data_IF_083540382451
#
_entry.id   IF_083540382451
#
_cell.length_a   1.000
_cell.length_b   1.000
_cell.length_c   1.000
_cell.angle_alpha   90.00
_cell.angle_beta   90.00
_cell.angle_gamma   90.00
#
_symmetry.space_group_name_H-M   'P 1'
#
loop_
_entity.id
_entity.type
_entity.pdbx_description
1 polymer ?
#
# COMPACT_ATOMS: atom_id res chain seq x y z
N UNK A 1 18.33 -39.16 -56.74
CA UNK A 1 17.54 -38.94 -55.94
C UNK A 1 17.99 -37.50 -55.19
N UNK A 2 17.37 -36.53 -55.59
CA UNK A 2 18.09 -35.17 -54.86
C UNK A 2 16.76 -35.15 -53.56
N UNK A 3 17.32 -34.87 -52.60
CA UNK A 3 16.23 -34.55 -51.52
C UNK A 3 15.63 -33.22 -52.01
N UNK A 4 14.72 -32.84 -51.83
CA UNK A 4 13.69 -31.56 -52.32
C UNK A 4 13.61 -30.53 -50.59
N UNK A 5 13.64 -29.42 -50.80
CA UNK A 5 13.54 -28.83 -49.57
C UNK A 5 12.32 -28.08 -48.83
N UNK A 6 12.34 -28.03 -47.74
CA UNK A 6 11.12 -28.20 -46.81
C UNK A 6 10.95 -26.40 -46.83
N UNK A 7 9.82 -26.59 -47.31
CA UNK A 7 9.16 -25.21 -47.62
C UNK A 7 9.22 -24.21 -46.31
N UNK A 8 8.91 -23.26 -46.71
CA UNK A 8 8.85 -21.59 -45.51
C UNK A 8 7.31 -21.93 -44.60
N UNK A 9 7.92 -22.10 -43.33
CA UNK A 9 6.42 -22.03 -42.46
C UNK A 9 6.66 -20.17 -42.04
N UNK A 10 5.87 -19.60 -42.75
CA UNK A 10 5.17 -18.14 -42.76
C UNK A 10 4.73 -17.57 -41.18
N UNK A 11 6.18 -16.75 -40.34
CA UNK A 11 5.95 -16.07 -39.69
C UNK A 11 4.74 -15.57 -39.16
N UNK A 12 3.85 -15.56 -40.07
CA UNK A 12 2.58 -14.49 -39.67
C UNK A 12 1.31 -14.67 -38.89
N UNK A 13 1.49 -15.01 -37.95
CA UNK A 13 0.67 -15.12 -36.96
C UNK A 13 0.48 -14.58 -35.44
N UNK A 14 1.68 -13.55 -35.31
CA UNK A 14 2.05 -12.95 -33.68
C UNK A 14 2.54 -11.75 -34.08
N UNK A 15 1.41 -11.33 -34.43
CA UNK A 15 1.78 -9.05 -33.94
C UNK A 15 0.74 -8.71 -34.27
N UNK A 16 -0.85 -8.65 -33.81
CA UNK A 16 -1.64 -7.81 -33.73
C UNK A 16 -2.19 -7.60 -32.49
N UNK A 17 -1.56 -7.51 -30.90
CA UNK A 17 -2.05 -6.65 -29.66
C UNK A 17 -1.26 -5.61 -30.24
N UNK A 18 -2.59 -4.73 -30.91
CA UNK A 18 -2.10 -3.33 -31.15
C UNK A 18 -1.83 -2.76 -29.43
N UNK A 19 -0.71 -2.63 -29.53
CA UNK A 19 -0.66 -1.38 -28.37
C UNK A 19 -1.36 -0.73 -28.36
N UNK A 20 -2.63 0.08 -27.53
CA UNK A 20 -3.25 0.72 -26.95
C UNK A 20 -2.34 2.01 -26.86
N UNK A 21 -2.22 3.03 -27.62
CA UNK A 21 -1.58 4.18 -27.02
C UNK A 21 -2.32 5.00 -25.84
N UNK A 22 -1.66 4.39 -25.01
CA UNK A 22 -2.58 5.56 -23.12
C UNK A 22 -2.20 6.22 -23.59
N UNK A 23 -3.68 7.49 -23.36
CA UNK A 23 -3.50 8.84 -23.76
C UNK A 23 -3.02 9.38 -22.21
N UNK A 24 -1.31 9.29 -21.60
CA UNK A 24 -1.06 10.08 -20.73
C UNK A 24 -1.16 11.82 -20.84
N UNK A 25 -1.78 11.75 -19.39
CA UNK A 25 -1.41 13.45 -18.90
C UNK A 25 -0.36 13.65 -18.79
N UNK A 26 -0.11 14.97 -19.70
CA UNK A 26 1.14 15.54 -19.42
C UNK A 26 1.04 16.72 -18.67
N UNK A 27 2.12 16.42 -17.99
CA UNK A 27 2.40 17.72 -16.30
C UNK A 27 1.17 18.81 -16.91
N UNK A 28 2.03 19.61 -18.00
CA UNK A 28 1.28 20.85 -18.38
C UNK A 28 -0.46 20.40 -17.97
N UNK A 29 -0.89 19.46 -18.69
CA UNK A 29 -2.46 19.30 -19.04
C UNK A 29 -3.39 19.20 -17.14
N UNK A 30 -2.27 18.24 -16.45
CA UNK A 30 -2.52 18.52 -14.98
C UNK A 30 -2.31 19.48 -14.23
N UNK A 31 -1.28 20.72 -14.54
CA UNK A 31 -1.62 21.78 -13.89
C UNK A 31 -2.34 22.37 -14.68
N UNK A 32 -3.56 22.54 -15.34
CA UNK A 32 -4.10 23.28 -16.20
C UNK A 32 -5.68 22.63 -15.57
N UNK A 33 -5.74 21.26 -15.19
CA UNK A 33 -6.87 20.95 -14.07
C UNK A 33 -6.95 21.73 -12.87
N UNK A 34 -5.84 21.24 -11.98
CA UNK A 34 -6.07 21.61 -10.91
C UNK A 34 -5.86 23.45 -10.65
N UNK A 35 -5.54 24.06 -11.55
CA UNK A 35 -5.89 25.60 -11.86
C UNK A 35 -7.39 25.45 -12.14
N UNK A 36 -8.02 25.02 -12.80
CA UNK A 36 -9.43 25.54 -13.12
C UNK A 36 -10.27 24.90 -11.73
N UNK A 37 -10.03 23.79 -10.88
CA UNK A 37 -10.93 23.43 -10.08
C UNK A 37 -10.44 24.35 -8.97
N UNK A 38 -8.85 24.42 -8.80
CA UNK A 38 -8.62 25.25 -7.59
C UNK A 38 -9.59 26.83 -7.72
N UNK A 39 -10.19 27.56 -8.97
CA UNK A 39 -10.47 28.37 -9.19
C UNK A 39 -11.93 28.57 -8.94
N UNK A 40 -12.53 26.98 -9.70
CA UNK A 40 -13.94 26.87 -9.31
C UNK A 40 -14.58 26.89 -7.65
N UNK A 41 -13.30 26.23 -7.09
CA UNK A 41 -13.58 25.65 -5.09
C UNK A 41 -13.26 27.22 -4.67
N UNK A 42 -12.40 28.11 -4.99
CA UNK A 42 -12.23 29.01 -4.72
C UNK A 42 -11.29 28.39 -3.35
N UNK A 43 -10.45 27.61 -4.02
CA UNK A 43 -9.05 27.46 -2.80
C UNK A 43 -7.74 27.20 -3.38
N UNK A 44 -7.08 27.45 -2.40
CA UNK A 44 -5.25 27.62 -3.12
C UNK A 44 -5.42 26.13 -3.66
N UNK A 45 -4.68 25.85 -4.60
CA UNK A 45 -4.14 24.88 -5.32
C UNK A 45 -3.46 23.62 -4.47
N UNK A 46 -2.75 23.92 -3.38
CA UNK A 46 -2.14 23.10 -2.22
C UNK A 46 -2.72 22.35 -1.26
N UNK A 47 -4.46 22.73 -1.69
CA UNK A 47 -5.53 22.24 -0.62
C UNK A 47 -6.37 21.20 -1.44
N UNK A 48 -5.83 20.77 -2.66
CA UNK A 48 -5.98 19.75 -3.66
C UNK A 48 -5.27 18.56 -3.57
N UNK A 49 -5.50 17.22 -3.64
CA UNK A 49 -4.33 16.43 -3.85
C UNK A 49 -4.75 15.91 -5.15
N UNK A 50 -3.75 15.69 -5.58
CA UNK A 50 -3.33 14.89 -7.44
C UNK A 50 -3.25 13.89 -7.19
N UNK A 51 -3.67 13.02 -8.12
CA UNK A 51 -3.91 11.30 -7.90
C UNK A 51 -3.99 10.89 -9.52
N UNK A 52 -2.94 10.78 -9.99
CA UNK A 52 -2.59 10.36 -11.47
C UNK A 52 -3.21 8.98 -11.68
N UNK A 53 -3.42 7.96 -11.84
CA UNK A 53 -3.89 7.05 -12.26
C UNK A 53 -3.94 5.81 -13.80
N UNK A 54 -3.56 6.76 -14.31
CA UNK A 54 -3.68 6.77 -15.91
C UNK A 54 -2.35 5.60 -15.76
N UNK A 55 -2.87 4.66 -16.43
CA UNK A 55 -1.80 3.21 -17.17
C UNK A 55 -1.33 2.53 -15.76
N UNK A 56 -1.95 2.80 -14.42
CA UNK A 56 -1.13 2.38 -13.31
C UNK A 56 -2.48 2.25 -12.25
N UNK A 57 -2.03 1.68 -11.18
CA UNK A 57 -2.83 1.19 -9.90
C UNK A 57 -2.34 2.27 -8.90
N UNK A 58 -3.46 2.84 -8.02
CA UNK A 58 -2.96 3.55 -6.89
C UNK A 58 -4.26 3.73 -6.10
N UNK A 59 -3.37 3.43 -4.99
CA UNK A 59 -4.57 3.49 -3.67
C UNK A 59 -5.82 4.99 -3.29
N UNK A 60 -6.10 5.10 -4.28
CA UNK A 60 -7.46 6.02 -4.47
C UNK A 60 -8.33 5.93 -3.35
N UNK A 61 -8.72 5.03 -2.60
CA UNK A 61 -9.93 5.06 -1.58
C UNK A 61 -9.05 5.56 -0.24
N UNK A 62 -8.25 5.13 0.26
CA UNK A 62 -7.17 6.19 1.17
C UNK A 62 -6.97 6.97 1.13
N UNK A 63 -6.78 7.51 -0.21
CA UNK A 63 -6.71 9.17 -0.73
C UNK A 63 -7.85 9.86 -0.27
N UNK A 64 -9.29 9.10 -0.95
CA UNK A 64 -9.99 9.75 -0.81
C UNK A 64 -10.74 9.91 1.04
N UNK A 65 -10.32 8.96 1.53
CA UNK A 65 -10.53 8.82 2.77
C UNK A 65 -9.93 9.98 3.85
N UNK A 66 -8.94 10.48 3.34
CA UNK A 66 -8.09 11.43 3.76
C UNK A 66 -7.72 12.22 3.57
N UNK A 67 -8.58 13.46 2.39
CA UNK A 67 -8.09 14.41 1.94
C UNK A 67 -9.33 15.20 1.62
N UNK A 68 -9.45 16.24 2.01
CA UNK A 68 -10.80 16.60 1.98
C UNK A 68 -11.40 16.79 0.30
N UNK A 69 -10.32 17.12 -0.40
CA UNK A 69 -10.18 17.48 -2.11
C UNK A 69 -9.07 16.48 -2.82
N UNK A 70 -10.04 15.86 -3.84
CA UNK A 70 -9.17 14.63 -4.71
C UNK A 70 -9.01 15.19 -5.99
N UNK A 71 -7.75 15.26 -6.88
CA UNK A 71 -8.06 15.35 -8.09
C UNK A 71 -7.53 14.30 -8.92
N UNK A 72 -8.33 13.70 -9.47
CA UNK A 72 -8.06 12.29 -10.20
C UNK A 72 -7.71 12.03 -11.68
N UNK A 73 -6.83 12.04 -12.18
CA UNK A 73 -6.59 11.70 -13.67
C UNK A 73 -7.38 9.96 -13.71
N UNK A 74 -7.67 9.77 -15.18
CA UNK A 74 -7.99 8.08 -15.06
C UNK A 74 -7.89 8.18 -16.30
N UNK A 75 -7.95 7.09 -17.10
CA UNK A 75 -8.22 6.47 -18.29
C UNK A 75 -9.13 5.46 -18.49
N UNK A 76 -8.94 4.81 -20.07
CA UNK A 76 -10.04 3.28 -19.87
C UNK A 76 -9.08 2.26 -19.27
N UNK A 77 -8.39 2.38 -18.48
CA UNK A 77 -7.41 1.05 -17.72
C UNK A 77 -8.19 0.95 -16.37
N UNK A 78 -9.56 1.97 -16.09
CA UNK A 78 -9.90 2.03 -15.16
C UNK A 78 -11.16 2.64 -15.30
N UNK A 79 -12.01 1.75 -16.42
CA UNK A 79 -13.33 1.37 -17.17
C UNK A 79 -14.36 1.53 -15.68
N UNK A 80 -14.10 0.68 -14.62
CA UNK A 80 -15.17 1.00 -13.26
C UNK A 80 -14.95 1.57 -12.14
N UNK A 81 -14.75 2.57 -12.32
CA UNK A 81 -14.04 2.98 -11.36
C UNK A 81 -14.78 3.85 -10.31
N UNK A 82 -15.88 4.43 -10.90
CA UNK A 82 -16.85 4.67 -10.13
C UNK A 82 -18.06 4.36 -9.15
N UNK A 83 -17.96 3.16 -10.19
CA UNK A 83 -18.85 1.65 -9.60
C UNK A 83 -17.52 0.84 -8.27
N UNK A 84 -16.37 1.35 -8.50
CA UNK A 84 -15.70 0.66 -7.09
C UNK A 84 -15.61 1.97 -6.15
N UNK A 85 -15.34 3.07 -6.56
CA UNK A 85 -15.50 4.25 -5.41
C UNK A 85 -17.16 3.86 -4.80
N UNK A 86 -18.14 3.98 -5.35
CA UNK A 86 -19.81 3.80 -4.59
C UNK A 86 -19.73 2.19 -3.81
N UNK A 87 -19.09 0.91 -4.37
CA UNK A 87 -19.33 -0.06 -3.15
C UNK A 87 -17.98 -0.13 -2.14
N UNK A 88 -16.96 0.73 -2.14
CA UNK A 88 -16.34 1.45 -0.88
C UNK A 88 -17.00 2.61 0.27
N UNK A 89 -18.35 2.52 -0.32
CA UNK A 89 -18.84 3.60 -0.09
C UNK A 89 -18.89 5.13 0.28
N UNK A 90 -18.27 5.92 -1.01
CA UNK A 90 -18.59 6.68 -1.41
C UNK A 90 -19.84 7.11 -2.33
N UNK A 91 -20.38 6.83 -2.27
CA UNK A 91 -21.79 6.77 -3.09
C UNK A 91 -22.51 8.58 -3.16
N UNK A 92 -22.46 8.78 -1.56
CA UNK A 92 -23.13 10.17 -1.31
C UNK A 92 -22.04 11.57 -1.40
N UNK A 93 -21.03 11.08 -2.10
CA UNK A 93 -19.85 12.43 -2.47
C UNK A 93 -19.77 13.03 -3.24
N UNK A 94 -19.86 14.07 -3.22
CA UNK A 94 -20.25 14.86 -4.53
C UNK A 94 -18.88 14.58 -5.30
N UNK A 95 -19.55 14.65 -6.76
CA UNK A 95 -18.06 14.55 -7.89
C UNK A 95 -18.53 15.57 -8.98
N UNK A 96 -17.12 15.96 -9.49
CA UNK A 96 -17.06 17.05 -10.50
C UNK A 96 -16.27 15.93 -11.74
N UNK A 97 -16.89 16.01 -12.96
CA UNK A 97 -15.90 14.85 -13.96
C UNK A 97 -16.02 15.80 -15.24
N UNK A 98 -15.17 15.46 -16.02
CA UNK A 98 -14.97 15.85 -17.39
C UNK A 98 -14.17 14.81 -18.18
N UNK A 99 -14.31 14.26 -19.52
CA UNK A 99 -13.96 14.16 -20.31
C UNK A 99 -12.55 14.71 -20.98
N UNK A 100 -11.36 14.67 -21.27
CA UNK A 100 -10.11 15.46 -22.15
C UNK A 100 -8.91 15.83 -21.45
N UNK A 101 -8.26 15.96 -21.80
CA UNK A 101 -7.14 16.22 -21.55
C UNK A 101 -6.83 17.57 -21.04
N UNK A 102 -7.48 18.52 -21.33
CA UNK A 102 -7.52 19.77 -20.94
C UNK A 102 -8.96 20.65 -20.82
N UNK A 103 -8.77 21.51 -19.47
CA UNK A 103 -10.18 21.74 -19.50
C UNK A 103 -10.74 22.90 -20.72
N UNK A 104 -11.97 22.95 -20.53
CA UNK A 104 -12.55 23.94 -21.98
C UNK A 104 -13.78 22.83 -22.14
N UNK A 105 -14.05 21.68 -22.13
CA UNK A 105 -15.27 20.87 -22.24
C UNK A 105 -16.49 21.09 -20.63
N UNK A 106 -17.27 20.59 -20.99
CA UNK A 106 -18.53 20.65 -20.13
C UNK A 106 -18.13 19.81 -18.69
N UNK A 107 -17.92 20.41 -17.70
CA UNK A 107 -17.92 19.49 -16.31
C UNK A 107 -19.24 19.42 -15.38
N UNK A 108 -18.89 18.16 -15.76
CA UNK A 108 -20.59 17.56 -15.10
C UNK A 108 -20.15 17.37 -13.59
N UNK A 109 -21.64 17.62 -12.89
CA UNK A 109 -21.77 17.76 -10.85
C UNK A 109 -23.01 16.64 -10.87
N UNK A 110 -22.59 15.83 -9.99
CA UNK A 110 -23.27 14.84 -9.66
C UNK A 110 -23.13 14.20 -8.00
N UNK A 111 -23.67 13.28 -7.71
CA UNK A 111 -23.05 12.59 -6.41
C UNK A 111 -22.61 10.74 -7.29
N UNK A 112 -21.29 10.38 -6.48
CA UNK A 112 -20.92 9.02 -7.28
C UNK A 112 -22.08 7.49 -7.50
N UNK A 113 -23.44 7.88 -6.72
CA UNK A 113 -24.60 6.63 -6.49
C UNK A 113 -25.32 7.21 -7.95
N UNK A 114 -25.24 8.30 -8.63
CA UNK A 114 -26.05 8.50 -9.42
C UNK A 114 -25.72 8.44 -10.87
N UNK A 115 -24.05 8.47 -11.02
CA UNK A 115 -23.35 8.18 -12.25
C UNK A 115 -22.44 6.51 -11.93
N UNK A 116 -22.48 5.85 -11.18
CA UNK A 116 -21.78 4.95 -11.03
C UNK A 116 -21.67 3.46 -11.84
N UNK A 117 -22.69 3.28 -13.17
CA UNK A 117 -22.50 2.93 -13.91
C UNK A 117 -22.22 3.63 -15.30
N UNK A 118 -21.98 4.87 -15.23
CA UNK A 118 -20.96 5.36 -16.01
C UNK A 118 -19.14 4.95 -16.40
N UNK A 119 -19.34 4.22 -17.59
CA UNK A 119 -17.81 3.77 -17.77
C UNK A 119 -16.76 4.38 -18.13
N UNK A 120 -15.32 4.63 -17.82
CA UNK A 120 -14.44 5.72 -18.12
C UNK A 120 -13.55 5.02 -19.60
N UNK A 121 -14.26 5.83 -20.65
CA UNK A 121 -13.80 5.41 -21.79
C UNK A 121 -12.55 6.16 -22.71
N UNK A 122 -11.88 6.94 -22.04
CA UNK A 122 -10.83 7.89 -22.28
C UNK A 122 -10.18 8.47 -21.04
N UNK A 123 -9.35 9.71 -21.74
CA UNK A 123 -8.87 10.37 -20.36
C UNK A 123 -10.10 11.28 -19.69
N UNK A 124 -10.08 11.17 -18.54
CA UNK A 124 -11.55 11.66 -17.44
C UNK A 124 -10.49 12.33 -16.16
N UNK A 125 -10.90 13.31 -15.98
CA UNK A 125 -11.10 14.06 -14.76
C UNK A 125 -11.81 14.20 -13.92
N UNK A 126 -11.43 13.39 -12.35
CA UNK A 126 -12.57 13.21 -11.57
C UNK A 126 -12.24 14.59 -10.37
N UNK A 127 -13.10 15.64 -9.62
CA UNK A 127 -13.01 15.87 -8.53
C UNK A 127 -13.76 15.95 -7.51
N UNK A 128 -13.50 15.32 -6.57
CA UNK A 128 -13.76 14.09 -5.06
C UNK A 128 -13.66 15.08 -4.18
N UNK A 129 -15.13 15.94 -3.37
CA UNK A 129 -15.07 16.29 -1.81
C UNK A 129 -15.80 15.77 -1.14
N UNK A 130 -14.84 15.25 -0.12
CA UNK A 130 -15.24 14.65 1.33
C UNK A 130 -14.83 15.47 2.42
N UNK A 131 -16.35 15.82 2.92
CA UNK A 131 -16.41 16.79 4.39
C UNK A 131 -16.10 15.55 5.44
N UNK A 132 -16.38 14.73 5.59
CA UNK A 132 -15.98 13.91 6.00
C UNK A 132 -14.26 12.75 6.41
N UNK A 133 -13.02 13.67 6.23
CA UNK A 133 -12.20 13.15 5.63
C UNK A 133 -11.64 12.42 7.55
N UNK A 134 -11.41 11.43 7.68
CA UNK A 134 -10.90 10.55 8.40
C UNK A 134 -9.53 11.00 8.97
N UNK A 135 -9.63 11.48 10.19
CA UNK A 135 -8.96 12.34 11.03
C UNK A 135 -7.25 11.64 11.70
N UNK A 136 -7.78 10.28 11.35
CA UNK A 136 -6.38 9.56 11.49
C UNK A 136 -5.67 9.55 10.26
N UNK A 137 -4.51 10.46 10.35
CA UNK A 137 -3.20 10.25 9.42
C UNK A 137 -2.73 8.78 9.08
N UNK A 138 -1.86 9.10 7.98
CA UNK A 138 -1.27 7.61 7.62
C UNK A 138 -0.78 6.80 8.29
N UNK A 139 -0.92 6.58 9.58
CA UNK A 139 -0.09 5.56 10.98
C UNK A 139 -0.98 5.53 11.96
N UNK A 140 -1.36 4.62 12.65
CA UNK A 140 -2.40 5.05 14.17
C UNK A 140 -3.76 4.32 14.00
N UNK A 141 -4.09 4.04 12.73
CA UNK A 141 -5.20 3.82 12.21
C UNK A 141 -5.87 2.81 13.87
N UNK A 142 -7.12 2.70 14.01
CA UNK A 142 -7.56 2.34 15.04
C UNK A 142 -7.88 0.98 14.94
N UNK A 143 -7.75 -0.22 15.87
CA UNK A 143 -7.98 -1.24 15.78
C UNK A 143 -9.01 -1.85 15.61
N UNK A 144 -10.49 -0.70 15.78
CA UNK A 144 -11.85 -1.86 15.05
C UNK A 144 -12.28 -1.20 13.60
N UNK A 145 -11.38 -0.58 13.43
CA UNK A 145 -11.13 -0.67 11.77
C UNK A 145 -10.50 -1.03 10.97
N UNK A 146 -9.92 -2.83 11.52
CA UNK A 146 -9.89 -3.68 11.12
C UNK A 146 -11.23 -4.84 10.89
N UNK A 147 -10.76 -5.66 9.76
CA UNK A 147 -11.40 -7.47 10.11
C UNK A 147 -10.66 -7.76 11.21
N UNK A 148 -11.46 -8.19 12.23
CA UNK A 148 -10.49 -9.23 13.20
C UNK A 148 -9.86 -10.31 12.65
N UNK A 149 -8.57 -10.93 12.69
CA UNK A 149 -8.08 -12.25 12.15
C UNK A 149 -7.43 -13.12 13.23
N UNK A 150 -7.27 -13.98 13.19
CA UNK A 150 -6.58 -14.96 14.22
C UNK A 150 -5.74 -14.73 14.63
N UNK A 151 -4.74 -13.79 14.60
CA UNK A 151 -3.09 -13.58 15.00
C UNK A 151 -2.73 -12.37 14.94
N UNK A 152 -1.98 -12.11 16.42
CA UNK A 152 -1.18 -11.28 16.07
C UNK A 152 -1.35 -9.72 15.70
N UNK A 153 -2.63 -9.23 16.49
CA UNK A 153 -3.14 -7.82 16.29
C UNK A 153 -2.26 -6.96 17.43
N UNK A 154 -1.37 -6.30 16.39
CA UNK A 154 -0.37 -5.03 17.41
C UNK A 154 -1.48 -4.10 17.21
N UNK A 155 -1.71 -3.53 19.22
CA UNK A 155 -2.03 -2.67 19.04
C UNK A 155 -1.80 -1.15 18.72
N UNK A 156 -2.53 -0.10 18.32
CA UNK A 156 -2.59 1.12 17.27
C UNK A 156 -1.32 1.98 17.88
N UNK A 157 -1.03 1.70 19.12
CA UNK A 157 0.23 3.03 19.53
C UNK A 157 1.45 2.35 19.38
N UNK A 158 1.74 1.33 19.42
CA UNK A 158 2.97 0.01 19.16
C UNK A 158 2.34 -0.05 17.65
N UNK A 159 1.62 -0.21 17.24
CA UNK A 159 1.85 0.19 14.71
C UNK A 159 3.09 2.09 15.12
N UNK A 160 1.84 2.06 15.56
CA UNK A 160 2.63 4.01 15.32
C UNK A 160 4.23 4.02 15.06
N UNK A 161 4.65 3.16 16.77
CA UNK A 161 6.49 3.39 16.77
C UNK A 161 6.92 2.36 16.13
N UNK A 162 6.32 1.35 15.31
CA UNK A 162 6.80 0.24 14.24
C UNK A 162 6.82 1.32 13.17
N UNK A 163 5.74 1.57 12.66
CA UNK A 163 5.60 2.66 11.60
C UNK A 163 6.70 4.15 11.57
N UNK A 164 7.21 4.49 12.92
CA UNK A 164 8.12 5.44 13.02
C UNK A 164 9.74 5.10 13.00
N UNK A 165 9.91 3.38 13.25
CA UNK A 165 10.85 3.06 13.30
C UNK A 165 11.30 2.76 11.70
N UNK A 166 10.54 1.81 11.37
CA UNK A 166 10.55 1.86 9.98
C UNK A 166 11.18 3.26 8.81
N UNK A 167 10.28 4.27 8.97
CA UNK A 167 10.94 5.37 8.63
C UNK A 167 10.72 4.86 6.50
N UNK A 168 9.26 4.65 6.62
CA UNK A 168 8.54 5.14 5.48
C UNK A 168 8.47 5.26 4.31
N UNK A 169 9.34 5.69 3.20
CA UNK A 169 8.80 6.41 2.24
C UNK A 169 8.17 5.85 1.11
N UNK A 170 7.75 6.74 0.13
CA UNK A 170 6.47 7.14 -0.91
C UNK A 170 7.03 5.61 -1.43
N UNK A 171 8.42 5.12 -1.76
CA UNK A 171 8.16 4.32 -3.02
C UNK A 171 9.28 2.68 -2.57
N UNK A 172 9.23 3.07 -1.23
CA UNK A 172 9.69 1.63 -0.17
C UNK A 172 8.95 0.14 -0.79
N UNK A 173 9.67 -0.76 -0.97
CA UNK A 173 9.40 -1.71 -1.12
C UNK A 173 9.80 -2.71 0.34
N UNK A 174 9.03 -2.87 1.05
CA UNK A 174 8.75 -3.47 2.15
C UNK A 174 8.27 -4.87 2.32
N UNK A 175 8.99 -5.74 3.30
CA UNK A 175 8.60 -7.49 3.58
C UNK A 175 8.35 -7.41 4.76
N UNK A 176 7.17 -7.84 5.29
CA UNK A 176 6.61 -8.08 6.67
C UNK A 176 5.91 -9.38 6.72
N UNK A 177 6.98 -9.80 8.04
CA UNK A 177 6.51 -11.56 8.37
C UNK A 177 5.73 -11.33 9.57
N UNK A 178 4.30 -11.81 9.02
CA UNK A 178 3.56 -12.03 10.09
C UNK A 178 3.11 -10.79 11.01
N UNK A 179 2.70 -9.68 9.93
CA UNK A 179 2.08 -8.37 10.96
C UNK A 179 1.36 -7.92 10.12
N UNK A 180 -0.26 -8.42 10.14
CA UNK A 180 -1.54 -7.93 9.70
C UNK A 180 -1.84 -6.45 8.86
N UNK A 181 -1.48 -6.15 10.60
CA UNK A 181 -2.31 -4.63 10.55
C UNK A 181 -1.26 -3.68 10.17
N UNK A 182 0.19 -4.30 10.14
CA UNK A 182 1.34 -3.08 9.90
C UNK A 182 1.35 -3.00 8.18
N UNK A 183 0.92 -3.91 7.63
CA UNK A 183 1.23 -4.41 6.06
C UNK A 183 -0.16 -3.04 5.89
N UNK A 184 -0.88 -2.76 6.15
CA UNK A 184 -2.25 -1.92 5.75
C UNK A 184 -1.70 -0.47 5.99
N UNK A 185 -1.03 -0.28 6.85
CA UNK A 185 -0.05 0.78 7.38
C UNK A 185 1.10 1.33 6.09
N UNK A 186 1.68 0.58 6.30
CA UNK A 186 2.98 0.61 5.28
C UNK A 186 1.73 0.88 3.85
N UNK A 187 0.89 0.11 3.39
CA UNK A 187 0.77 0.23 1.98
C UNK A 187 0.45 1.54 1.76
N UNK A 188 -0.48 1.98 2.76
CA UNK A 188 -0.59 3.55 2.33
C UNK A 188 0.23 4.93 2.28
N UNK A 189 1.52 4.79 3.32
CA UNK A 189 2.52 5.40 3.40
C UNK A 189 3.11 4.99 2.16
N UNK A 190 3.80 4.06 1.82
CA UNK A 190 4.71 3.28 0.46
C UNK A 190 3.41 3.03 -0.72
N UNK A 191 2.90 4.49 -1.06
CA UNK A 191 1.68 4.34 -2.07
C UNK A 191 1.88 4.35 -3.50
N UNK A 192 3.26 4.82 -3.61
CA UNK A 192 3.79 4.15 -5.12
C UNK A 192 4.94 2.70 -4.74
N UNK A 193 5.38 2.62 -3.60
CA UNK A 193 6.07 1.17 -3.54
C UNK A 193 5.27 -0.17 -3.65
N UNK A 194 6.05 -0.92 -2.94
CA UNK A 194 5.40 -2.48 -2.53
C UNK A 194 5.01 -3.27 -0.90
N UNK A 195 4.06 -3.75 -1.15
CA UNK A 195 4.30 -4.10 0.40
C UNK A 195 4.29 -5.59 0.52
N UNK A 196 5.11 -6.20 0.67
CA UNK A 196 5.23 -7.98 0.54
C UNK A 196 4.95 -8.42 1.97
N UNK A 197 4.23 -9.41 1.73
CA UNK A 197 3.27 -9.60 3.41
C UNK A 197 3.05 -10.98 3.28
N UNK A 198 3.72 -11.91 4.46
CA UNK A 198 4.72 -13.22 4.11
C UNK A 198 3.63 -13.95 5.27
N UNK A 199 2.53 -14.35 5.26
CA UNK A 199 1.62 -15.31 5.95
C UNK A 199 1.46 -16.46 5.47
N UNK A 200 1.99 -17.67 6.46
CA UNK A 200 2.28 -19.14 6.34
C UNK A 200 0.72 -19.52 6.64
N UNK A 201 -0.47 -18.81 7.82
CA UNK A 201 -1.54 -19.34 8.11
C UNK A 201 -2.35 -18.88 6.98
N UNK A 202 -3.38 -19.85 6.51
CA UNK A 202 -4.90 -19.75 5.44
C UNK A 202 -5.86 -18.75 6.18
N UNK A 203 -6.15 -18.72 7.80
CA UNK A 203 -7.04 -18.40 8.23
C UNK A 203 -6.39 -16.45 8.35
N UNK A 204 -5.10 -16.43 8.72
CA UNK A 204 -4.65 -15.31 8.78
C UNK A 204 -4.37 -14.96 7.00
N UNK A 205 -3.86 -15.14 6.12
CA UNK A 205 -3.98 -14.65 4.92
C UNK A 205 -5.10 -14.14 4.59
N UNK A 206 -6.54 -14.55 4.66
CA UNK A 206 -8.31 -14.26 4.43
C UNK A 206 -8.12 -13.31 5.37
N UNK A 207 -7.76 -13.02 6.53
CA UNK A 207 -8.13 -11.83 7.27
C UNK A 207 -7.43 -10.65 6.39
N UNK A 208 -6.28 -10.77 6.00
CA UNK A 208 -5.49 -10.09 6.02
C UNK A 208 -5.86 -9.42 4.15
N UNK A 209 -6.27 -10.92 3.25
CA UNK A 209 -7.26 -10.42 2.10
C UNK A 209 -8.10 -9.24 2.38
N UNK A 210 -9.09 -9.52 3.26
CA UNK A 210 -10.24 -9.10 3.46
C UNK A 210 -9.55 -7.33 3.98
N UNK A 211 -8.78 -7.00 4.49
CA UNK A 211 -8.34 -5.47 5.72
C UNK A 211 -7.79 -4.95 3.81
N UNK A 212 -7.00 -5.88 3.06
CA UNK A 212 -6.35 -5.35 1.92
C UNK A 212 -7.57 -4.62 0.68
N UNK A 213 -8.67 -5.50 1.06
CA UNK A 213 -9.86 -5.25 0.38
C UNK A 213 -10.51 -3.80 1.07
N UNK A 214 -10.81 -4.12 1.89
CA UNK A 214 -11.61 -3.17 2.87
C UNK A 214 -10.85 -1.44 2.80
N UNK A 215 -9.60 -1.57 3.10
CA UNK A 215 -8.73 -0.45 2.74
C UNK A 215 -8.26 0.14 1.84
N UNK A 216 -8.62 -0.87 0.26
CA UNK A 216 -8.64 -0.81 -1.21
C UNK A 216 -7.29 0.00 -1.52
N UNK A 217 -6.56 -0.93 -0.48
CA UNK A 217 -5.09 -0.51 -0.97
C UNK A 217 -4.65 -1.89 -1.68
N UNK A 218 -3.75 -1.20 -3.13
CA UNK A 218 -3.54 -2.07 -4.27
C UNK A 218 -1.95 -2.83 -4.41
N UNK A 219 -1.17 -2.24 -3.72
CA UNK A 219 0.04 -2.32 -3.40
C UNK A 219 0.85 -3.65 -2.75
N UNK A 220 -0.18 -4.32 -2.36
CA UNK A 220 0.12 -5.61 -1.18
C UNK A 220 0.07 -6.76 -1.83
N UNK A 221 1.27 -7.32 -1.89
CA UNK A 221 1.11 -9.15 -2.06
C UNK A 221 1.35 -9.76 -0.83
N UNK A 222 0.41 -10.60 -1.48
CA UNK A 222 0.30 -11.75 0.40
C UNK A 222 0.95 -13.05 -0.55
N UNK A 223 1.63 -13.37 0.09
CA UNK A 223 2.52 -15.17 -0.04
C UNK A 223 2.56 -15.53 1.01
N UNK A 224 1.95 -17.47 0.71
CA UNK A 224 1.95 -18.07 2.04
C UNK A 224 3.49 -19.08 2.29
N UNK A 225 4.46 -18.62 1.66
CA UNK A 225 5.78 -19.11 2.28
C UNK A 225 6.88 -18.10 2.12
N UNK A 226 7.87 -18.84 2.54
CA UNK A 226 9.00 -17.84 2.84
C UNK A 226 10.54 -18.70 1.88
N UNK A 227 9.87 -19.34 0.95
CA UNK A 227 11.11 -20.33 0.04
C UNK A 227 11.99 -19.43 -0.64
N UNK A 228 13.17 -19.69 -0.96
CA UNK A 228 14.37 -19.15 -1.65
C UNK A 228 13.01 -18.75 -2.87
N UNK A 229 12.58 -20.21 -3.68
CA UNK A 229 11.88 -19.56 -4.92
C UNK A 229 11.10 -18.52 -4.68
N UNK A 230 9.91 -18.16 -3.96
CA UNK A 230 9.11 -17.23 -3.45
C UNK A 230 10.02 -15.82 -3.25
N UNK A 231 10.90 -15.96 -2.51
CA UNK A 231 11.47 -14.91 -1.89
C UNK A 231 12.30 -14.34 -3.31
N UNK A 232 12.86 -14.48 -4.34
CA UNK A 232 13.64 -14.52 -5.28
C UNK A 232 12.29 -13.91 -6.74
N UNK A 233 10.85 -13.90 -6.61
CA UNK A 233 10.22 -13.73 -7.72
C UNK A 233 9.45 -12.28 -6.83
N UNK A 234 9.82 -11.85 -5.85
CA UNK A 234 9.36 -10.37 -5.10
C UNK A 234 10.53 -9.25 -5.84
N UNK A 235 9.73 -7.74 -5.70
CA UNK A 235 10.63 -7.00 -5.85
C UNK A 235 11.41 -6.99 -4.24
N UNK A 236 12.64 -6.27 -4.73
CA UNK A 236 13.59 -6.00 -3.47
C UNK A 236 13.28 -5.31 -2.64
N UNK A 237 13.46 -5.95 -1.18
CA UNK A 237 12.85 -4.80 -0.25
C UNK A 237 14.03 -4.10 0.13
N UNK A 238 13.58 -2.61 0.72
CA UNK A 238 15.05 -2.60 1.55
C UNK A 238 14.33 -2.34 3.15
N UNK A 239 13.45 -2.64 3.56
CA UNK A 239 12.79 -2.39 4.75
C UNK A 239 12.29 -4.47 5.18
N UNK A 240 12.14 -4.81 6.33
CA UNK A 240 11.63 -5.79 7.10
C UNK A 240 11.27 -5.59 8.34
N UNK A 241 10.16 -5.69 8.07
CA UNK A 241 8.98 -6.21 9.60
C UNK A 241 8.98 -7.13 9.75
N UNK A 242 9.44 -7.58 11.40
CA UNK A 242 9.25 -9.28 11.81
C UNK A 242 9.02 -9.29 13.02
N UNK A 243 7.34 -9.96 12.85
CA UNK A 243 7.22 -10.63 14.62
C UNK A 243 7.82 -12.10 14.54
N UNK A 244 9.24 -11.91 15.77
CA UNK A 244 10.00 -13.29 15.86
C UNK A 244 9.40 -13.99 16.39
N UNK A 245 10.27 -15.20 15.74
CA UNK A 245 9.90 -16.50 16.36
C UNK A 245 11.43 -16.92 16.22
N UNK A 246 11.45 -18.36 16.73
CA UNK A 246 12.35 -19.50 16.88
C UNK A 246 13.18 -19.64 15.29
N UNK A 247 12.62 -19.07 14.15
CA UNK A 247 13.62 -18.74 12.84
C UNK A 247 13.80 -17.29 12.10
N UNK A 248 14.26 -16.54 13.29
CA UNK A 248 14.32 -15.18 13.30
C UNK A 248 15.66 -15.18 12.61
N UNK A 249 16.99 -15.99 13.16
CA UNK A 249 18.54 -16.14 12.54
C UNK A 249 18.19 -16.49 11.42
N UNK A 250 17.38 -17.54 10.66
CA UNK A 250 17.00 -18.26 9.25
C UNK A 250 16.55 -17.01 8.05
N UNK A 251 15.46 -16.56 8.73
CA UNK A 251 14.83 -15.34 8.16
C UNK A 251 15.55 -13.98 7.68
N UNK A 252 16.29 -13.45 8.71
CA UNK A 252 17.33 -12.71 8.68
C UNK A 252 18.12 -12.46 7.25
N UNK A 253 18.81 -13.97 7.29
CA UNK A 253 19.80 -14.30 6.81
C UNK A 253 19.14 -14.90 5.25
N UNK A 254 18.41 -15.35 5.02
CA UNK A 254 17.67 -15.37 3.66
C UNK A 254 17.06 -13.92 2.97
N UNK A 255 16.47 -13.00 3.89
CA UNK A 255 16.84 -11.94 3.36
C UNK A 255 17.74 -10.90 3.08
N UNK A 256 18.74 -11.08 3.87
CA UNK A 256 20.18 -10.29 3.24
C UNK A 256 20.81 -11.01 2.66
N UNK A 257 20.51 -12.47 2.15
CA UNK A 257 20.42 -12.72 0.27
C UNK A 257 20.01 -11.52 -0.65
N UNK A 258 18.91 -11.39 -0.30
CA UNK A 258 17.88 -10.55 -1.04
C UNK A 258 18.43 -8.99 -1.34
N UNK A 259 18.90 -8.78 -0.19
CA UNK A 259 19.24 -7.32 -0.01
C UNK A 259 20.74 -7.10 1.33
N UNK A 260 21.46 -6.73 1.20
CA UNK A 260 22.81 -6.90 2.20
C UNK A 260 22.45 -5.81 2.84
N UNK A 261 21.87 -4.80 2.43
CA UNK A 261 21.64 -3.41 2.72
C UNK A 261 20.33 -3.34 3.57
N UNK A 262 19.24 -3.96 3.89
CA UNK A 262 18.43 -4.67 4.27
C UNK A 262 18.20 -3.82 6.20
N UNK A 263 16.98 -2.82 6.17
CA UNK A 263 16.71 -2.31 7.35
C UNK A 263 15.85 -3.37 8.02
N UNK A 264 16.33 -3.40 9.45
CA UNK A 264 15.21 -4.44 10.02
C UNK A 264 14.53 -4.18 10.89
N UNK A 265 13.31 -3.53 11.40
CA UNK A 265 12.32 -3.90 13.04
C UNK A 265 11.93 -4.88 12.96
N UNK A 266 12.09 -5.75 14.39
CA UNK A 266 11.39 -6.91 14.78
C UNK A 266 11.48 -6.64 15.66
N UNK A 267 9.86 -6.93 16.06
CA UNK A 267 8.92 -7.03 17.05
C UNK A 267 8.77 -8.39 17.95
N UNK A 268 9.02 -8.67 19.40
CA UNK A 268 8.90 -9.67 20.21
C UNK A 268 8.32 -9.48 21.50
N UNK A 269 7.53 -10.45 22.25
CA UNK A 269 7.32 -10.57 23.61
C UNK A 269 8.36 -11.68 24.16
N UNK A 270 8.91 -12.25 23.66
CA UNK A 270 9.78 -13.69 24.00
C UNK A 270 11.12 -13.14 24.65
N UNK A 271 11.60 -13.47 25.35
CA UNK A 271 12.75 -12.91 26.62
C UNK A 271 14.24 -13.64 25.59
N UNK A 272 13.56 -15.32 25.67
CA UNK A 272 14.94 -16.03 24.78
C UNK A 272 15.38 -15.71 23.45
N UNK A 273 14.66 -14.90 22.66
CA UNK A 273 14.55 -14.10 21.36
C UNK A 273 15.57 -13.03 21.54
N UNK A 274 14.99 -11.97 22.30
CA UNK A 274 15.39 -10.74 22.85
C UNK A 274 16.79 -11.10 23.55
N UNK A 275 17.09 -12.07 24.05
CA UNK A 275 18.09 -12.31 24.53
C UNK A 275 20.17 -13.09 23.45
N UNK A 276 19.16 -13.58 21.93
CA UNK A 276 19.58 -13.39 21.42
C UNK A 276 19.85 -12.89 20.21
N UNK A 277 19.28 -11.77 19.99
CA UNK A 277 19.01 -10.68 19.22
C UNK A 277 20.63 -10.28 19.06
N UNK A 278 21.16 -9.76 20.11
CA UNK A 278 22.38 -9.20 19.78
C UNK A 278 23.77 -10.40 19.26
N UNK A 279 23.73 -11.82 19.43
CA UNK A 279 24.36 -12.62 18.49
C UNK A 279 24.05 -12.65 17.33
N UNK A 280 22.70 -12.77 16.77
CA UNK A 280 22.22 -13.24 15.46
C UNK A 280 22.54 -11.81 14.59
N UNK A 281 22.68 -10.53 15.39
CA UNK A 281 22.98 -9.51 14.81
C UNK A 281 24.93 -9.13 14.31
N UNK A 282 25.76 -9.56 15.23
CA UNK A 282 26.55 -9.70 15.05
C UNK A 282 26.97 -10.77 14.23
N UNK A 283 26.73 -12.06 14.00
CA UNK A 283 26.96 -12.82 13.38
C UNK A 283 26.25 -12.92 11.71
N UNK A 284 24.97 -12.18 11.66
CA UNK A 284 24.90 -11.58 10.58
C UNK A 284 25.32 -10.24 9.90
N UNK A 285 26.50 -9.69 10.64
CA UNK A 285 26.85 -8.46 10.09
C UNK A 285 26.18 -7.49 10.31
N UNK A 286 24.89 -7.49 11.46
CA UNK A 286 23.97 -5.95 11.17
C UNK A 286 24.79 -5.58 12.29
N UNK A 287 24.85 -4.07 12.02
CA UNK A 287 25.33 -3.08 13.19
C UNK A 287 24.01 -1.82 13.26
N UNK A 288 24.22 -0.95 14.43
CA UNK A 288 23.59 -0.24 15.18
C UNK A 288 22.25 -0.80 15.61
N UNK A 289 22.86 -1.82 16.40
CA UNK A 289 21.47 -2.25 17.32
C UNK A 289 20.69 -1.35 18.23
N UNK A 290 19.47 -1.13 18.20
CA UNK A 290 19.01 -0.79 19.11
C UNK A 290 17.73 -1.60 19.70
N UNK A 291 17.28 -1.00 20.45
CA UNK A 291 16.20 -2.34 21.52
C UNK A 291 16.06 -1.17 22.32
N UNK A 292 14.26 -0.91 22.01
CA UNK A 292 13.67 -0.50 22.82
C UNK A 292 11.82 -1.13 23.49
N UNK A 293 11.87 -0.94 24.57
CA UNK A 293 10.73 -1.36 25.10
C UNK A 293 9.71 -0.13 25.29
N UNK A 294 8.41 -0.79 24.36
CA UNK A 294 7.37 0.38 25.03
C UNK A 294 6.22 -0.84 25.60
N UNK A 295 5.75 -0.06 26.73
CA UNK A 295 4.57 0.03 27.27
C UNK A 295 3.22 1.13 27.21
N UNK A 296 2.13 0.15 27.08
CA UNK A 296 1.13 0.63 26.81
C UNK A 296 -0.09 0.66 28.16
N UNK A 297 -0.46 1.70 28.44
CA UNK A 297 -2.02 1.77 29.90
C UNK A 297 -2.79 2.50 29.46
N UNK A 298 -3.99 1.89 28.95
CA UNK A 298 -5.40 2.54 28.48
C UNK A 298 -6.16 2.87 29.55
N UNK A 299 -7.18 3.99 30.13
CA UNK A 299 -7.90 3.79 30.96
C UNK A 299 -9.60 2.93 29.74
N UNK A 300 -9.88 1.90 30.28
CA UNK A 300 -11.36 1.18 29.95
C UNK A 300 -12.48 1.73 30.48
N UNK A 301 -13.78 1.30 30.17
CA UNK A 301 -14.67 1.86 30.47
C UNK A 301 -15.16 1.97 31.65
N UNK A 302 -14.40 1.57 32.52
CA UNK A 302 -14.74 1.67 34.17
C UNK A 302 -13.69 2.82 35.03
N UNK A 303 -13.07 3.82 33.71
CA UNK A 303 -11.83 4.37 34.06
C UNK A 303 -10.91 3.69 34.80
N UNK A 304 -10.36 2.43 34.66
CA UNK A 304 -9.17 1.81 35.71
C UNK A 304 -8.31 1.67 34.05
N UNK A 305 -7.07 1.54 34.78
CA UNK A 305 -5.78 1.45 33.62
C UNK A 305 -5.99 0.01 33.53
N UNK A 306 -5.80 0.05 32.13
CA UNK A 306 -5.23 -1.31 31.72
C UNK A 306 -3.75 -1.60 30.94
N UNK A 307 -2.89 -2.81 31.35
CA UNK A 307 -1.43 -2.47 30.52
C UNK A 307 -1.62 -3.50 29.99
N UNK A 308 -1.21 -2.92 28.39
CA UNK A 308 -1.19 -4.20 27.17
C UNK A 308 -0.07 -5.10 27.95
N UNK A 309 0.47 -6.11 27.16
CA UNK A 309 1.96 -7.01 27.21
C UNK A 309 2.70 -5.79 26.41
N UNK A 310 4.07 -5.41 27.27
CA UNK A 310 5.00 -4.59 26.64
C UNK A 310 6.22 -5.16 25.75
N UNK A 311 5.61 -5.41 24.22
CA UNK A 311 6.70 -5.96 23.41
C UNK A 311 7.97 -4.89 23.36
N UNK A 312 9.23 -5.61 23.18
CA UNK A 312 10.55 -5.43 22.38
C UNK A 312 10.47 -4.98 20.90
N UNK A 313 10.76 -3.78 20.80
CA UNK A 313 11.32 -3.48 19.28
C UNK A 313 12.82 -3.24 19.14
N UNK A 314 13.29 -4.36 18.45
CA UNK A 314 14.42 -4.00 18.27
C UNK A 314 14.64 -3.56 16.60
N UNK A 315 15.61 -2.61 16.42
CA UNK A 315 16.18 -2.16 15.01
C UNK A 315 17.61 -1.93 14.67
N UNK A 316 17.63 -2.45 13.74
CA UNK A 316 19.48 -2.57 13.06
C UNK A 316 19.58 -2.88 11.49
N UNK A 317 20.57 -2.32 10.73
CA UNK A 317 20.67 -2.24 9.39
C UNK A 317 22.62 -2.86 9.59
N UNK A 318 22.19 -3.66 8.45
CA UNK A 318 23.56 -3.82 7.58
C UNK A 318 24.46 -2.51 7.31
N UNK A 319 25.79 -2.36 7.52
CA UNK A 319 26.52 -1.23 6.79
C UNK A 319 26.67 -1.46 5.17
N UNK A 320 26.93 -0.12 4.86
CA UNK A 320 27.22 0.19 4.04
C UNK A 320 28.65 -0.30 3.34
#
# INVERSE_FOLDING_TARGET
MQPQPLSELTLDGWCSKRRRVTVMYENKNMLSWLGYFADMMKVSPEKIKMLNMCGKQKNVVPTIDTHKRVLIFADESHEDLLYTLWEKGFGEYDMWYAEGTEPGGEVQHDKIEKVLNKKITGPTVIFIMNEKTRESVRYGIANDFFSAGTVHYVGKEIRAVIMSLLDVDTHDTILALQAESIVIEAAIVASEGNIIAVEPDEGSRRSMEENVDKFGVHNVQIIPDRSEETLAAIPVPRLAFIVANHYLESDMERLLKINPEMQFVIYTLDLGILAQAKLIFDKLGIKNMEAIQISVSKTNKDNMFVTQPSPWLITGAAEK
#
